data_IF_801998580342
#
_entry.id   IF_801998580342
#
_cell.length_a   1.000
_cell.length_b   1.000
_cell.length_c   1.000
_cell.angle_alpha   90.00
_cell.angle_beta   90.00
_cell.angle_gamma   90.00
#
_symmetry.space_group_name_H-M   'P 1'
#
loop_
_entity.id
_entity.type
_entity.pdbx_description
1 polymer ?
#
# COMPACT_ATOMS: atom_id res chain seq x y z
N UNK A 1 -9.40 32.50 -25.30
CA UNK A 1 -8.16 32.22 -24.20
C UNK A 1 -8.16 30.95 -23.65
N UNK A 2 -9.05 30.69 -23.36
CA UNK A 2 -9.53 28.42 -22.24
C UNK A 2 -8.53 27.67 -23.51
N UNK A 3 -8.67 27.85 -24.88
CA UNK A 3 -8.43 26.79 -25.69
C UNK A 3 -6.63 26.93 -25.99
N UNK A 4 -5.97 28.10 -25.65
CA UNK A 4 -4.55 28.21 -25.97
C UNK A 4 -4.15 28.09 -24.80
N UNK A 5 -4.61 28.45 -23.78
CA UNK A 5 -3.92 27.73 -22.33
C UNK A 5 -3.93 26.51 -21.99
N UNK A 6 -5.01 25.73 -22.45
CA UNK A 6 -5.32 24.39 -22.49
C UNK A 6 -3.55 23.78 -23.20
N UNK A 7 -3.54 24.07 -24.22
CA UNK A 7 -2.33 23.70 -25.12
C UNK A 7 -0.79 23.76 -24.53
N UNK A 8 -0.95 25.49 -23.85
CA UNK A 8 0.50 25.96 -23.41
C UNK A 8 0.66 25.11 -22.41
N UNK A 9 -0.46 24.52 -21.25
CA UNK A 9 -0.19 24.04 -20.37
C UNK A 9 0.31 22.16 -20.47
N UNK A 10 -0.51 21.82 -21.76
CA UNK A 10 -0.41 20.57 -22.27
C UNK A 10 1.26 20.07 -22.42
N UNK A 11 1.78 21.54 -23.25
CA UNK A 11 3.18 21.45 -23.87
C UNK A 11 4.34 21.50 -22.77
N UNK A 12 3.95 22.31 -21.88
CA UNK A 12 4.80 22.33 -20.23
C UNK A 12 4.81 21.00 -19.79
N UNK A 13 3.54 20.16 -19.37
CA UNK A 13 3.41 19.09 -18.62
C UNK A 13 4.10 17.87 -19.40
N UNK A 14 4.18 18.00 -20.42
CA UNK A 14 4.73 16.77 -21.98
C UNK A 14 6.23 17.47 -21.18
N UNK A 15 7.22 18.56 -21.23
CA UNK A 15 8.46 18.85 -21.50
C UNK A 15 8.72 18.59 -19.66
N UNK A 16 8.00 18.85 -19.31
CA UNK A 16 8.22 18.19 -17.23
C UNK A 16 8.43 17.10 -16.78
N UNK A 17 7.35 16.28 -17.94
CA UNK A 17 7.36 14.87 -17.75
C UNK A 17 8.11 14.18 -18.62
N UNK A 18 9.31 14.82 -19.98
CA UNK A 18 9.87 14.37 -20.83
C UNK A 18 11.51 15.08 -19.58
N UNK A 19 11.51 15.63 -19.16
CA UNK A 19 12.28 16.04 -18.04
C UNK A 19 12.52 14.94 -17.38
N UNK A 20 11.75 14.77 -16.21
CA UNK A 20 11.98 14.43 -15.24
C UNK A 20 12.33 12.36 -15.68
N UNK A 21 11.26 11.90 -16.65
CA UNK A 21 11.34 10.61 -16.87
C UNK A 21 11.55 9.75 -17.75
N UNK A 22 12.69 10.35 -18.65
CA UNK A 22 13.14 9.79 -19.58
C UNK A 22 12.64 9.17 -20.28
N UNK A 23 11.29 9.29 -20.51
CA UNK A 23 10.60 8.56 -21.62
C UNK A 23 10.49 8.28 -22.65
N UNK A 24 10.22 6.84 -22.81
CA UNK A 24 10.94 5.94 -24.26
C UNK A 24 9.52 6.48 -25.15
N UNK A 25 9.60 6.85 -26.65
CA UNK A 25 8.70 7.64 -27.42
C UNK A 25 7.50 6.64 -27.67
N UNK A 26 7.19 5.50 -27.33
CA UNK A 26 6.39 4.82 -27.78
C UNK A 26 5.36 5.01 -26.58
N UNK A 27 5.51 5.67 -25.47
CA UNK A 27 4.42 5.95 -24.58
C UNK A 27 3.80 7.16 -24.50
N UNK A 28 4.23 8.25 -25.00
CA UNK A 28 3.67 9.60 -25.89
C UNK A 28 2.17 9.33 -25.88
N UNK A 29 1.69 8.36 -27.07
CA UNK A 29 0.45 8.65 -27.54
C UNK A 29 -0.94 7.72 -26.46
N UNK A 30 -0.38 6.46 -25.54
CA UNK A 30 -1.30 6.77 -24.48
C UNK A 30 -1.23 7.56 -23.50
N UNK A 31 -0.23 8.09 -23.20
CA UNK A 31 -0.54 8.97 -22.13
C UNK A 31 -0.95 10.92 -22.99
N UNK A 32 -1.15 10.92 -23.72
CA UNK A 32 -1.43 11.75 -24.68
C UNK A 32 -3.45 11.70 -24.69
N UNK A 33 -3.69 10.28 -24.75
CA UNK A 33 -5.33 10.18 -24.47
C UNK A 33 -5.99 10.39 -23.34
N UNK A 34 -4.99 9.63 -22.27
CA UNK A 34 -5.04 9.76 -20.84
C UNK A 34 -4.98 10.91 -20.68
N UNK A 35 -4.22 12.18 -20.97
CA UNK A 35 -4.39 13.43 -20.30
C UNK A 35 -5.95 13.96 -21.16
N UNK A 36 -5.72 13.34 -22.29
CA UNK A 36 -7.37 14.48 -22.61
C UNK A 36 -8.61 13.58 -22.24
N UNK A 37 -9.07 12.45 -21.82
CA UNK A 37 -9.64 11.91 -21.13
C UNK A 37 -9.94 12.83 -19.29
N UNK A 38 -8.67 12.43 -19.14
CA UNK A 38 -8.24 13.18 -17.37
C UNK A 38 -9.28 14.82 -17.41
N UNK A 39 -8.50 15.31 -18.47
CA UNK A 39 -9.12 16.40 -18.75
C UNK A 39 -10.96 16.71 -18.69
N UNK A 40 -11.36 15.72 -19.19
CA UNK A 40 -13.15 15.30 -19.42
C UNK A 40 -13.42 14.84 -17.86
N UNK A 41 -13.08 13.73 -17.37
CA UNK A 41 -13.80 13.13 -16.16
C UNK A 41 -12.15 12.49 -15.37
N UNK A 42 -11.74 13.42 -14.62
CA UNK A 42 -10.78 13.39 -13.46
C UNK A 42 -11.35 12.54 -12.42
N UNK A 43 -12.53 12.49 -12.27
CA UNK A 43 -13.20 11.37 -11.46
C UNK A 43 -12.80 9.88 -11.47
N UNK A 44 -13.16 9.69 -12.98
CA UNK A 44 -13.13 8.23 -13.77
C UNK A 44 -11.71 7.95 -13.58
N UNK A 45 -10.79 8.73 -14.41
CA UNK A 45 -9.58 8.68 -14.24
C UNK A 45 -8.75 8.69 -12.99
N UNK A 46 -9.25 9.28 -11.64
CA UNK A 46 -8.63 8.52 -10.28
C UNK A 46 -8.65 7.43 -10.06
N UNK A 47 -9.90 6.63 -10.71
CA UNK A 47 -10.14 5.40 -10.07
C UNK A 47 -9.69 4.56 -10.87
N UNK A 48 -9.57 4.84 -12.22
CA UNK A 48 -8.62 4.27 -13.20
C UNK A 48 -7.45 3.82 -13.02
N UNK A 49 -6.68 5.33 -12.52
CA UNK A 49 -5.36 5.15 -11.89
C UNK A 49 -4.94 4.33 -10.86
N UNK A 50 -6.31 4.75 -9.66
CA UNK A 50 -6.03 3.31 -8.81
C UNK A 50 -5.73 2.28 -9.14
N UNK A 51 -7.02 1.57 -9.87
CA UNK A 51 -7.24 0.86 -10.11
C UNK A 51 -5.92 -0.43 -10.90
N UNK A 52 -5.12 0.43 -12.02
CA UNK A 52 -3.93 0.44 -12.53
C UNK A 52 -2.77 0.01 -11.54
N UNK A 53 -2.79 0.78 -10.62
CA UNK A 53 -1.33 1.09 -9.36
C UNK A 53 -1.61 0.03 -8.44
N UNK A 54 -2.66 -0.43 -8.75
CA UNK A 54 -2.77 -1.82 -7.27
C UNK A 54 -2.43 -3.35 -8.59
N UNK A 55 -3.53 -2.91 -9.97
CA UNK A 55 -3.39 -4.58 -10.70
C UNK A 55 -1.57 -4.67 -10.83
N UNK A 56 -0.99 -4.10 -11.04
CA UNK A 56 0.31 -4.56 -11.69
C UNK A 56 1.29 -5.23 -10.73
N UNK A 57 1.66 -6.35 -10.58
CA UNK A 57 3.01 -6.86 -9.94
C UNK A 57 4.31 -6.29 -10.03
N UNK A 58 3.73 -5.10 -9.38
CA UNK A 58 5.31 -4.10 -9.77
C UNK A 58 6.76 -4.86 -8.87
N UNK A 59 7.86 -4.98 -9.78
CA UNK A 59 8.74 -5.72 -8.57
C UNK A 59 10.15 -6.66 -8.98
N UNK A 60 9.59 -7.33 -10.80
CA UNK A 60 9.89 -8.73 -10.77
C UNK A 60 10.88 -8.64 -11.93
N UNK A 61 11.09 -7.30 -12.81
CA UNK A 61 11.74 -7.32 -14.02
C UNK A 61 11.92 -5.93 -14.70
N UNK A 62 13.31 -5.58 -15.30
CA UNK A 62 13.36 -4.58 -15.92
C UNK A 62 12.33 -3.48 -16.90
N UNK A 63 11.64 -4.61 -17.43
CA UNK A 63 10.44 -4.30 -18.23
C UNK A 63 9.08 -3.90 -17.29
N UNK A 64 9.39 -4.39 -16.27
CA UNK A 64 8.01 -3.97 -15.34
C UNK A 64 8.59 -2.42 -14.45
N UNK A 65 10.20 -2.52 -14.54
CA UNK A 65 10.14 -0.73 -14.10
C UNK A 65 9.28 0.43 -15.23
N UNK A 66 9.32 -0.27 -16.29
CA UNK A 66 8.48 1.02 -17.02
C UNK A 66 7.11 0.91 -16.76
N UNK A 67 6.64 -0.28 -16.19
CA UNK A 67 5.63 0.30 -15.89
C UNK A 67 5.38 1.09 -14.65
N UNK A 68 6.16 1.27 -13.24
CA UNK A 68 6.28 2.05 -12.86
C UNK A 68 6.10 3.60 -12.96
N UNK A 69 7.55 3.86 -13.79
CA UNK A 69 7.31 4.89 -14.78
C UNK A 69 5.65 5.54 -15.19
N UNK A 70 5.39 4.20 -15.73
CA UNK A 70 4.17 5.21 -16.21
C UNK A 70 2.77 5.11 -15.33
N UNK A 71 2.56 4.54 -13.73
CA UNK A 71 1.58 4.83 -13.04
C UNK A 71 2.26 5.76 -12.16
N UNK A 72 3.52 6.19 -12.25
CA UNK A 72 3.67 7.41 -11.27
C UNK A 72 3.55 8.82 -12.77
N UNK A 73 3.98 8.18 -13.80
CA UNK A 73 3.68 9.93 -14.36
C UNK A 73 1.77 10.12 -14.84
N UNK A 74 0.35 8.74 -14.66
CA UNK A 74 -0.52 8.48 -14.62
C UNK A 74 -0.95 9.56 -13.12
N UNK A 75 -0.29 9.69 -12.10
CA UNK A 75 -0.72 9.98 -11.29
C UNK A 75 -0.53 11.37 -11.06
N UNK A 76 0.82 11.86 -11.76
CA UNK A 76 1.26 13.28 -12.23
C UNK A 76 0.81 14.26 -12.68
N UNK A 77 0.25 13.21 -13.92
CA UNK A 77 -0.68 13.86 -14.54
C UNK A 77 -2.04 14.25 -14.17
N UNK A 78 -3.03 13.17 -13.36
CA UNK A 78 -3.89 13.66 -12.47
C UNK A 78 -3.66 14.59 -11.55
N UNK A 79 -2.44 14.70 -11.04
CA UNK A 79 -2.55 16.08 -9.79
C UNK A 79 -2.73 17.12 -10.23
N UNK A 80 -1.63 17.43 -11.56
CA UNK A 80 -1.53 18.22 -12.52
C UNK A 80 -3.17 18.98 -13.41
N UNK A 81 -4.05 17.64 -13.46
CA UNK A 81 -5.38 18.05 -14.26
C UNK A 81 -6.30 18.53 -12.87
N UNK A 82 -6.13 17.96 -11.85
CA UNK A 82 -7.13 18.31 -10.55
C UNK A 82 -6.90 19.65 -10.53
N UNK A 83 -5.40 20.32 -10.07
CA UNK A 83 -5.02 21.46 -9.75
C UNK A 83 -5.40 22.30 -10.91
N UNK A 84 -5.59 22.41 -12.11
CA UNK A 84 -5.43 23.24 -13.19
C UNK A 84 -7.38 23.29 -13.21
N UNK A 85 -8.08 22.72 -12.61
CA UNK A 85 -9.98 22.34 -12.54
C UNK A 85 -9.79 22.41 -11.23
N UNK A 86 -9.01 23.07 -10.25
CA UNK A 86 -9.23 23.61 -8.60
C UNK A 86 -10.51 23.82 -8.64
N UNK A 87 -11.16 25.04 -9.41
CA UNK A 87 -12.27 26.13 -8.81
C UNK A 87 -13.57 24.78 -9.00
N UNK A 88 -13.69 23.73 -10.01
CA UNK A 88 -14.74 22.64 -10.14
C UNK A 88 -14.34 20.98 -8.85
N UNK A 89 -13.48 21.38 -8.19
CA UNK A 89 -13.28 20.65 -7.00
C UNK A 89 -13.35 21.25 -5.69
N UNK A 90 -13.50 20.38 -4.50
CA UNK A 90 -13.48 21.08 -2.96
C UNK A 90 -12.57 21.74 -2.76
N UNK A 91 -12.72 23.27 -2.17
CA UNK A 91 -11.44 23.39 -0.97
C UNK A 91 -10.86 22.70 -0.17
N UNK A 92 -9.77 22.75 0.06
CA UNK A 92 -8.64 21.91 1.02
C UNK A 92 -9.02 22.94 1.92
N UNK A 93 -9.62 22.60 3.00
CA UNK A 93 -10.05 23.09 4.02
C UNK A 93 -8.18 22.97 5.28
N UNK A 94 -7.91 23.96 5.59
CA UNK A 94 -6.46 23.70 6.56
C UNK A 94 -7.55 23.48 7.88
N UNK A 95 -8.44 23.89 8.56
CA UNK A 95 -9.07 24.18 9.64
C UNK A 95 -8.70 22.54 10.52
N UNK A 96 -9.29 21.35 9.40
CA UNK A 96 -9.30 19.99 9.66
C UNK A 96 -7.85 19.37 10.69
N UNK A 97 -7.61 18.88 11.87
CA UNK A 97 -6.47 18.48 12.14
C UNK A 97 -5.86 17.13 11.07
N UNK A 98 -6.37 16.83 10.52
CA UNK A 98 -5.56 15.69 9.18
C UNK A 98 -4.86 16.29 8.54
N UNK A 99 -5.99 17.38 7.82
CA UNK A 99 -5.37 18.44 6.45
C UNK A 99 -4.15 19.00 7.09
N UNK A 100 -4.32 19.90 8.37
CA UNK A 100 -3.40 20.70 8.77
C UNK A 100 -2.39 19.48 8.80
N UNK A 101 -2.32 18.65 9.70
CA UNK A 101 -0.87 17.60 10.19
C UNK A 101 -0.53 17.05 8.66
N UNK A 102 -1.42 17.23 7.37
CA UNK A 102 -0.80 16.36 5.87
C UNK A 102 0.07 17.88 5.34
N UNK A 103 -0.45 18.55 5.97
CA UNK A 103 0.17 19.62 4.89
C UNK A 103 1.41 20.43 5.49
N UNK A 104 1.47 20.03 7.19
CA UNK A 104 2.55 20.48 7.81
C UNK A 104 4.06 19.26 7.58
N UNK A 105 3.14 18.05 7.22
CA UNK A 105 4.00 16.78 6.79
C UNK A 105 5.02 16.87 5.04
N UNK A 106 3.88 17.53 4.20
CA UNK A 106 4.25 17.65 3.29
C UNK A 106 5.48 19.17 2.98
N UNK A 107 5.24 20.49 4.08
CA UNK A 107 5.80 21.39 3.41
C UNK A 107 7.63 20.84 4.38
N UNK A 108 7.21 20.05 5.53
CA UNK A 108 8.97 19.46 5.67
C UNK A 108 9.38 18.10 5.19
N UNK A 109 8.58 17.24 4.25
CA UNK A 109 9.60 16.85 3.02
C UNK A 109 9.94 17.60 2.19
N UNK A 110 9.23 18.65 1.71
CA UNK A 110 10.29 19.77 1.00
C UNK A 110 11.28 20.19 1.30
N UNK A 111 11.70 20.59 3.41
CA UNK A 111 12.78 21.13 3.43
C UNK A 111 13.53 20.52 3.59
N UNK A 112 13.05 19.38 3.73
CA UNK A 112 14.55 17.77 3.98
C UNK A 112 14.81 17.14 2.38
N UNK A 113 14.03 17.49 1.28
CA UNK A 113 14.54 17.07 -0.13
C UNK A 113 15.71 18.20 -0.48
N UNK A 114 15.41 19.74 0.22
CA UNK A 114 16.62 20.59 -0.40
C UNK A 114 17.60 20.22 0.93
N UNK A 115 17.60 19.89 1.94
CA UNK A 115 18.90 19.24 2.53
C UNK A 115 19.45 18.34 2.57
N UNK A 116 18.66 17.29 1.82
CA UNK A 116 19.27 16.63 0.76
C UNK A 116 20.42 16.61 -0.21
N UNK A 117 19.69 17.99 -0.66
CA UNK A 117 20.41 18.04 -2.35
C UNK A 117 21.63 19.04 -1.48
N UNK A 118 21.59 19.79 -0.54
CA UNK A 118 22.41 20.32 -0.45
C UNK A 118 23.83 20.09 0.39
N UNK A 119 23.22 18.05 0.73
CA UNK A 119 24.36 17.61 1.43
C UNK A 119 24.89 16.68 0.08
N UNK A 120 24.27 16.62 -1.04
CA UNK A 120 25.13 16.17 -2.59
C UNK A 120 24.29 14.69 -2.60
N UNK A 121 23.25 14.37 -1.59
CA UNK A 121 22.60 13.11 -1.14
C UNK A 121 21.75 12.97 -2.80
N UNK A 122 21.45 11.69 -3.11
CA UNK A 122 20.55 11.41 -4.12
C UNK A 122 19.22 11.76 -3.91
N UNK A 123 18.99 12.86 -3.34
CA UNK A 123 17.40 13.16 -3.04
C UNK A 123 16.77 13.10 -3.70
N UNK A 124 16.37 13.63 -5.33
CA UNK A 124 15.38 13.14 -6.08
C UNK A 124 15.21 11.90 -6.58
N UNK A 125 16.01 10.53 -6.20
CA UNK A 125 15.58 9.19 -6.77
C UNK A 125 14.73 9.31 -5.25
N UNK A 126 15.17 9.00 -4.19
CA UNK A 126 14.23 8.90 -2.77
C UNK A 126 13.22 9.39 -2.99
N UNK A 127 13.01 11.20 -2.82
CA UNK A 127 11.90 11.97 -2.88
C UNK A 127 10.83 11.77 -3.97
N UNK A 128 10.80 11.11 -5.10
CA UNK A 128 9.61 10.62 -5.80
C UNK A 128 8.65 9.97 -5.26
N UNK A 129 8.71 9.29 -4.17
CA UNK A 129 8.05 7.89 -3.56
C UNK A 129 6.60 8.92 -2.78
N UNK A 130 7.54 9.95 -2.05
CA UNK A 130 7.51 10.72 -0.68
C UNK A 130 6.32 11.77 -1.98
N UNK A 131 6.59 12.18 -2.81
CA UNK A 131 5.70 13.37 -3.88
C UNK A 131 4.85 12.88 -3.94
N UNK A 132 4.80 11.80 -4.28
CA UNK A 132 3.70 10.60 -5.16
C UNK A 132 2.41 10.58 -4.03
N UNK A 133 2.91 9.98 -2.75
CA UNK A 133 2.04 9.80 -1.74
C UNK A 133 1.17 11.24 -1.24
N UNK A 134 2.19 12.57 -1.66
CA UNK A 134 1.47 13.76 -1.24
C UNK A 134 0.18 13.97 -2.37
N UNK A 135 0.63 13.85 -4.00
CA UNK A 135 0.04 13.61 -4.81
C UNK A 135 -1.60 13.07 -4.32
N UNK A 136 -1.39 12.11 -4.20
CA UNK A 136 -2.41 10.62 -4.10
C UNK A 136 -2.65 10.96 -2.93
N UNK A 137 -2.70 11.46 -1.69
CA UNK A 137 -3.84 12.31 -0.72
C UNK A 137 -4.00 13.20 -1.05
N UNK A 138 -3.85 14.76 -2.27
CA UNK A 138 -4.38 15.52 -2.10
C UNK A 138 -5.43 15.18 -3.45
N UNK A 139 -5.17 14.65 -4.37
CA UNK A 139 -6.12 13.79 -5.62
C UNK A 139 -8.03 13.37 -4.71
N UNK A 140 -7.30 12.11 -4.18
CA UNK A 140 -8.00 11.37 -3.08
C UNK A 140 -8.97 12.62 -2.62
N UNK A 141 -8.49 13.75 -1.83
CA UNK A 141 -9.51 14.67 -1.03
C UNK A 141 -10.07 15.61 -1.95
N UNK A 142 -9.39 15.86 -3.37
CA UNK A 142 -10.27 16.73 -4.12
C UNK A 142 -11.46 16.02 -4.86
N UNK A 143 -10.82 14.66 -5.51
CA UNK A 143 -11.90 13.71 -6.26
C UNK A 143 -13.23 13.60 -6.05
N UNK A 144 -12.80 12.18 -4.25
CA UNK A 144 -14.05 12.17 -3.63
C UNK A 144 -14.93 12.44 -3.28
N UNK A 145 -16.39 12.08 -3.51
CA UNK A 145 -17.43 13.18 -3.30
C UNK A 145 -18.29 12.06 -1.80
N UNK A 146 -19.04 12.56 -0.89
CA UNK A 146 -19.50 12.34 -0.03
C UNK A 146 -20.48 11.05 0.03
N UNK A 147 -20.90 10.99 -1.49
CA UNK A 147 -21.83 9.24 -2.04
C UNK A 147 -21.10 7.96 -1.92
N UNK A 148 -19.69 8.54 -1.99
CA UNK A 148 -18.86 6.74 -2.57
C UNK A 148 -18.82 6.30 -0.93
N UNK A 149 -19.20 4.98 -0.66
CA UNK A 149 -19.35 4.12 0.66
C UNK A 149 -17.89 3.53 0.56
N UNK A 150 -17.15 2.93 1.59
CA UNK A 150 -15.87 2.37 1.60
C UNK A 150 -16.19 1.29 0.99
N UNK A 151 -17.53 0.54 0.79
CA UNK A 151 -17.67 -0.52 0.13
C UNK A 151 -17.03 -0.66 -1.23
N UNK A 152 -17.05 0.47 -1.69
CA UNK A 152 -16.74 1.13 -3.00
C UNK A 152 -15.26 1.11 -3.40
N UNK A 153 -14.54 1.76 -2.55
CA UNK A 153 -12.99 1.88 -2.27
C UNK A 153 -12.45 0.45 -2.67
N UNK A 154 -13.09 -0.53 -1.07
CA UNK A 154 -12.69 -2.43 -0.69
C UNK A 154 -12.72 -2.85 -1.68
N UNK A 155 -14.28 -2.99 -2.44
CA UNK A 155 -14.65 -3.96 -3.94
C UNK A 155 -13.51 -3.37 -4.76
N UNK A 156 -13.13 -2.05 -5.40
CA UNK A 156 -12.21 -1.63 -6.34
C UNK A 156 -10.61 -1.94 -5.89
N UNK A 157 -10.38 -2.16 -4.68
CA UNK A 157 -9.09 -2.87 -4.31
C UNK A 157 -8.97 -4.20 -4.66
N UNK A 158 -9.69 -5.01 -4.04
CA UNK A 158 -10.53 -6.47 -4.34
C UNK A 158 -10.28 -6.92 -5.67
N UNK A 159 -10.82 -6.04 -6.74
CA UNK A 159 -10.95 -6.19 -8.44
C UNK A 159 -9.86 -6.25 -8.48
N UNK A 160 -8.66 -4.99 -8.46
CA UNK A 160 -7.23 -4.87 -8.60
C UNK A 160 -6.45 -6.19 -8.20
N UNK A 161 -6.30 -6.60 -7.03
CA UNK A 161 -5.81 -7.79 -6.24
C UNK A 161 -5.76 -8.75 -6.90
N UNK A 162 -7.21 -9.47 -7.34
CA UNK A 162 -7.67 -10.23 -8.05
C UNK A 162 -6.77 -10.03 -9.24
N UNK A 163 -6.49 -9.49 -10.42
CA UNK A 163 -6.11 -8.60 -11.51
C UNK A 163 -4.48 -9.10 -11.24
N UNK A 164 -3.83 -7.90 -9.99
CA UNK A 164 -2.83 -8.59 -9.88
C UNK A 164 -2.46 -9.93 -9.75
N UNK A 165 -3.53 -10.63 -8.73
CA UNK A 165 -2.90 -11.80 -8.11
C UNK A 165 -3.08 -12.92 -9.41
N UNK A 166 -3.79 -12.51 -10.54
CA UNK A 166 -4.02 -13.41 -12.30
C UNK A 166 -2.89 -13.14 -12.98
N UNK A 167 -1.81 -11.94 -12.55
CA UNK A 167 -1.20 -11.42 -13.59
C UNK A 167 0.06 -11.87 -12.74
N UNK A 168 0.13 -12.84 -11.41
CA UNK A 168 1.34 -12.77 -11.33
C UNK A 168 1.37 -14.32 -10.94
N UNK A 169 0.43 -14.74 -11.00
CA UNK A 169 0.23 -16.58 -11.50
C UNK A 169 0.76 -16.47 -12.82
N UNK A 170 0.09 -15.98 -13.86
CA UNK A 170 0.56 -16.12 -15.29
C UNK A 170 1.97 -16.20 -15.67
N UNK A 171 2.89 -14.41 -14.94
CA UNK A 171 3.91 -14.63 -14.54
C UNK A 171 4.48 -15.75 -14.34
N UNK A 172 4.06 -16.31 -13.55
CA UNK A 172 4.86 -17.41 -12.71
C UNK A 172 5.26 -18.27 -13.48
N UNK A 173 3.84 -19.13 -14.09
CA UNK A 173 3.74 -20.36 -15.01
C UNK A 173 4.40 -19.81 -16.29
N UNK A 174 4.81 -18.93 -16.88
CA UNK A 174 5.46 -18.45 -17.69
C UNK A 174 7.02 -18.33 -17.79
N UNK A 175 7.68 -17.69 -16.88
CA UNK A 175 8.51 -17.33 -16.41
C UNK A 175 9.61 -17.62 -16.73
N UNK A 176 9.88 -18.74 -17.40
CA UNK A 176 10.61 -19.31 -18.65
C UNK A 176 10.76 -19.00 -20.43
N UNK A 177 9.71 -18.19 -20.32
CA UNK A 177 9.67 -17.31 -21.70
C UNK A 177 10.21 -16.11 -21.62
N UNK A 178 10.92 -15.55 -22.54
CA UNK A 178 11.82 -14.33 -23.08
C UNK A 178 10.76 -13.77 -22.67
N UNK A 179 9.71 -13.19 -22.76
CA UNK A 179 9.14 -12.23 -23.12
C UNK A 179 9.28 -11.23 -21.48
N UNK A 180 9.41 -12.10 -20.01
CA UNK A 180 8.93 -11.10 -19.47
C UNK A 180 10.33 -10.67 -18.41
N UNK A 181 11.62 -11.02 -19.55
CA UNK A 181 12.63 -11.15 -19.16
C UNK A 181 13.54 -11.60 -17.79
N UNK A 182 12.86 -12.48 -17.29
CA UNK A 182 12.92 -13.40 -15.95
C UNK A 182 14.10 -14.12 -15.80
N UNK A 183 15.06 -13.86 -16.97
CA UNK A 183 16.13 -15.02 -16.90
C UNK A 183 17.12 -14.87 -15.52
N UNK A 184 17.27 -16.23 -15.35
CA UNK A 184 18.44 -16.40 -14.13
C UNK A 184 17.81 -16.59 -12.61
N UNK A 185 16.33 -15.66 -12.17
CA UNK A 185 15.77 -15.43 -11.29
C UNK A 185 15.58 -16.87 -10.34
N UNK A 186 16.27 -17.62 -9.58
CA UNK A 186 16.30 -19.07 -9.29
C UNK A 186 16.40 -18.19 -7.86
N UNK A 187 15.06 -17.94 -7.08
CA UNK A 187 14.79 -17.27 -6.24
C UNK A 187 12.82 -16.99 -5.67
N UNK A 188 12.61 -16.29 -4.60
CA UNK A 188 11.42 -16.56 -3.98
C UNK A 188 10.79 -15.38 -5.37
N UNK A 189 9.59 -15.73 -5.59
CA UNK A 189 8.31 -15.05 -6.44
C UNK A 189 7.60 -14.12 -5.41
N UNK A 190 8.50 -13.31 -5.07
CA UNK A 190 7.96 -11.84 -4.41
C UNK A 190 7.53 -10.74 -5.65
N UNK A 191 6.82 -9.98 -4.63
CA UNK A 191 6.02 -8.96 -5.71
C UNK A 191 5.62 -7.54 -4.79
N UNK A 192 5.59 -6.64 -4.99
CA UNK A 192 5.50 -5.42 -4.27
C UNK A 192 3.88 -5.07 -3.52
N UNK A 193 2.94 -6.11 -4.21
CA UNK A 193 1.53 -5.56 -3.54
C UNK A 193 1.29 -6.77 -2.35
N UNK A 194 1.63 -7.92 -2.38
CA UNK A 194 1.54 -9.05 -1.20
C UNK A 194 1.33 -8.66 0.23
N UNK A 195 1.56 -7.59 0.35
CA UNK A 195 0.84 -6.95 1.76
C UNK A 195 -0.34 -6.39 1.90
N UNK A 196 -0.59 -5.93 0.67
CA UNK A 196 -2.37 -5.73 0.57
C UNK A 196 -3.28 -7.10 0.52
N UNK A 197 -2.81 -8.22 0.27
CA UNK A 197 -3.80 -9.58 0.72
C UNK A 197 -4.03 -9.28 2.68
N UNK A 198 -3.39 -8.96 2.99
CA UNK A 198 -3.60 -8.89 4.74
C UNK A 198 -4.69 -8.01 4.77
N UNK A 199 -5.60 -7.08 4.10
CA UNK A 199 -6.28 -6.61 3.90
C UNK A 199 -7.34 -6.86 2.86
N UNK A 200 -7.28 -7.40 1.77
CA UNK A 200 -8.07 -7.65 1.09
C UNK A 200 -8.89 -8.92 0.95
N UNK A 201 -8.23 -9.85 1.50
CA UNK A 201 -8.37 -11.15 2.02
C UNK A 201 -9.49 -11.16 3.18
N UNK A 202 -8.79 -10.22 4.40
CA UNK A 202 -9.95 -10.03 5.29
C UNK A 202 -11.40 -9.53 4.74
N UNK A 203 -11.15 -8.16 4.56
CA UNK A 203 -12.13 -8.08 3.75
C UNK A 203 -13.30 -9.04 2.89
N UNK A 204 -12.75 -9.79 1.74
CA UNK A 204 -13.08 -10.56 1.26
C UNK A 204 -14.04 -11.95 2.66
N UNK A 205 -13.25 -11.87 3.47
CA UNK A 205 -13.63 -13.28 4.18
C UNK A 205 -14.97 -12.54 5.32
N UNK A 206 -14.44 -11.40 5.67
CA UNK A 206 -15.63 -10.47 6.04
C UNK A 206 -17.36 -10.82 5.29
N UNK A 207 -17.05 -10.18 4.07
CA UNK A 207 -17.92 -10.69 3.54
C UNK A 207 -18.57 -11.76 3.09
N UNK A 208 -17.75 -12.74 3.21
CA UNK A 208 -18.33 -14.00 2.89
C UNK A 208 -18.71 -14.40 4.26
N UNK A 209 -18.49 -14.65 5.33
CA UNK A 209 -18.63 -14.61 6.77
C UNK A 209 -20.03 -14.33 6.97
N UNK A 210 -19.97 -13.29 6.83
CA UNK A 210 -21.32 -12.18 7.35
C UNK A 210 -22.62 -12.14 5.60
N UNK A 211 -22.42 -13.30 4.94
CA UNK A 211 -23.15 -12.81 3.49
C UNK A 211 -23.54 -12.00 2.84
N UNK A 212 -22.42 -10.82 3.01
CA UNK A 212 -22.82 -9.70 2.33
C UNK A 212 -22.24 -9.85 1.16
N UNK A 213 -23.07 -10.07 0.16
CA UNK A 213 -22.78 -10.67 -1.18
C UNK A 213 -22.70 -9.02 -2.40
N UNK A 214 -21.59 -8.18 -2.40
CA UNK A 214 -21.48 -7.05 -2.81
C UNK A 214 -20.68 -7.30 -4.09
N UNK A 215 -19.87 -8.62 -3.98
CA UNK A 215 -19.05 -9.16 -4.94
C UNK A 215 -19.63 -10.18 -5.34
N UNK A 216 -19.45 -11.25 -6.78
CA UNK A 216 -20.06 -12.14 -7.30
C UNK A 216 -19.54 -13.39 -6.29
N UNK A 217 -19.79 -14.34 -5.92
CA UNK A 217 -19.41 -15.52 -5.42
C UNK A 217 -18.22 -16.41 -6.05
N UNK A 218 -18.25 -16.44 -7.10
CA UNK A 218 -17.12 -17.25 -8.32
C UNK A 218 -16.08 -15.88 -7.81
N UNK A 219 -15.80 -14.45 -8.37
CA UNK A 219 -14.82 -13.97 -8.16
C UNK A 219 -13.82 -13.89 -6.52
N UNK A 220 -15.32 -14.03 -5.52
CA UNK A 220 -14.22 -13.96 -4.38
C UNK A 220 -13.53 -15.21 -4.31
N UNK A 221 -14.13 -16.42 -4.86
CA UNK A 221 -13.43 -17.68 -4.42
C UNK A 221 -12.11 -17.81 -5.29
N UNK A 222 -12.36 -17.40 -6.80
CA UNK A 222 -10.93 -17.43 -7.60
C UNK A 222 -9.79 -16.25 -6.95
N UNK A 223 -10.82 -14.92 -6.54
CA UNK A 223 -9.61 -14.03 -5.93
C UNK A 223 -8.51 -14.95 -4.54
N UNK A 224 -9.52 -15.39 -4.03
CA UNK A 224 -9.27 -16.28 -2.23
C UNK A 224 -7.80 -16.87 -2.90
N UNK A 225 -8.29 -18.12 -4.23
CA UNK A 225 -7.81 -19.11 -4.44
C UNK A 225 -5.98 -18.66 -4.80
N UNK A 226 -6.20 -17.52 -5.80
CA UNK A 226 -4.87 -17.25 -6.47
C UNK A 226 -4.22 -16.54 -5.51
N UNK A 227 -4.84 -15.91 -4.46
CA UNK A 227 -3.85 -14.87 -3.93
C UNK A 227 -3.16 -15.69 -2.82
N UNK A 228 -3.85 -17.31 -2.47
CA UNK A 228 -3.13 -18.03 -1.20
C UNK A 228 -1.67 -18.53 -2.26
N UNK A 229 -2.34 -18.65 -3.74
CA UNK A 229 -0.92 -19.15 -4.40
C UNK A 229 -0.06 -18.61 -4.45
N UNK A 230 0.36 -17.35 -4.35
CA UNK A 230 0.99 -16.43 -4.45
C UNK A 230 1.50 -15.82 -3.02
N UNK A 231 1.06 -16.36 -2.13
CA UNK A 231 1.51 -15.68 -0.93
C UNK A 231 2.35 -17.33 -0.27
N UNK A 232 2.17 -18.87 -1.07
CA UNK A 232 2.68 -20.15 -0.88
C UNK A 232 4.10 -19.05 -2.02
N UNK A 233 4.23 -19.32 -3.17
CA UNK A 233 5.18 -18.68 -3.86
C UNK A 233 6.19 -17.44 -3.78
N UNK A 234 5.71 -16.31 -2.50
CA UNK A 234 6.44 -15.64 -2.15
C UNK A 234 7.42 -16.04 -1.31
N UNK A 235 6.79 -16.92 -0.47
CA UNK A 235 7.49 -17.47 0.94
C UNK A 235 7.82 -16.50 2.18
N UNK A 236 6.67 -15.30 1.97
CA UNK A 236 6.34 -14.51 3.23
C UNK A 236 5.83 -15.13 4.10
N UNK A 237 6.86 -15.03 4.97
CA UNK A 237 5.97 -16.49 6.71
C UNK A 237 5.29 -14.72 7.18
N UNK A 238 5.48 -13.51 7.01
CA UNK A 238 4.63 -13.19 8.31
C UNK A 238 3.21 -12.55 7.69
N UNK A 239 2.71 -12.79 6.49
CA UNK A 239 1.67 -11.78 5.84
C UNK A 239 0.87 -13.40 5.83
N UNK A 240 0.79 -14.62 5.81
CA UNK A 240 0.10 -15.19 6.10
C UNK A 240 -0.42 -15.63 7.53
N UNK A 241 0.88 -15.43 8.49
CA UNK A 241 0.91 -15.21 9.74
C UNK A 241 -0.50 -14.33 10.45
N UNK A 242 -0.18 -12.86 9.84
CA UNK A 242 -1.35 -11.69 9.75
C UNK A 242 -2.63 -11.85 9.80
N UNK A 243 -2.83 -12.76 8.74
CA UNK A 243 -3.97 -13.03 7.80
C UNK A 243 -4.82 -14.04 8.68
N UNK A 244 -4.31 -14.99 9.24
CA UNK A 244 -4.86 -15.57 10.21
C UNK A 244 -5.05 -15.09 11.30
N UNK A 245 -4.29 -14.58 11.94
CA UNK A 245 -4.70 -13.52 13.60
C UNK A 245 -5.73 -12.82 12.94
N UNK A 246 -5.92 -12.43 11.58
CA UNK A 246 -7.52 -10.96 11.45
C UNK A 246 -8.37 -11.57 10.85
N UNK A 247 -8.47 -13.23 10.36
CA UNK A 247 -9.43 -13.93 10.34
C UNK A 247 -10.07 -14.21 11.95
N UNK A 248 -9.44 -14.70 12.83
CA UNK A 248 -9.94 -15.30 14.45
C UNK A 248 -10.74 -13.77 14.67
N UNK A 249 -9.49 -12.61 14.37
CA UNK A 249 -10.41 -11.56 14.88
C UNK A 249 -11.79 -10.95 14.34
N UNK A 250 -11.66 -10.99 12.85
CA UNK A 250 -13.61 -10.46 12.16
C UNK A 250 -14.21 -11.83 12.79
N UNK A 251 -14.01 -13.36 13.14
CA UNK A 251 -14.68 -14.10 13.79
C UNK A 251 -15.18 -13.47 15.17
N UNK A 252 -14.34 -13.05 16.13
CA UNK A 252 -14.72 -12.69 17.34
C UNK A 252 -15.57 -11.26 17.23
N UNK A 253 -15.36 -10.70 16.49
CA UNK A 253 -16.06 -9.09 16.24
C UNK A 253 -17.35 -9.11 15.46
N UNK A 254 -17.64 -10.53 14.92
CA UNK A 254 -19.09 -10.93 14.32
C UNK A 254 -19.75 -11.94 15.71
N UNK A 255 -19.31 -12.18 16.71
CA UNK A 255 -20.02 -13.02 17.78
C UNK A 255 -20.10 -11.88 18.76
N UNK A 256 -20.39 -10.54 18.67
CA UNK A 256 -20.17 -9.41 18.94
C UNK A 256 -21.93 -9.17 19.33
N UNK A 257 -22.62 -9.78 18.37
CA UNK A 257 -23.79 -10.25 18.49
C UNK A 257 -24.87 -11.88 19.08
N UNK A 258 -25.98 -11.64 19.94
CA UNK A 258 -26.61 -12.95 20.29
C UNK A 258 -26.50 -13.93 18.68
N UNK A 259 -25.54 -14.84 19.15
CA UNK A 259 -25.69 -15.95 17.41
C UNK A 259 -25.87 -16.85 18.33
N UNK A 260 -27.38 -17.84 17.73
CA UNK A 260 -27.80 -19.23 17.74
C UNK A 260 -26.56 -20.22 17.85
N UNK A 261 -26.45 -21.12 18.13
CA UNK A 261 -25.42 -22.06 18.59
C UNK A 261 -25.35 -23.30 16.76
N UNK A 262 -26.29 -23.62 16.03
CA UNK A 262 -26.76 -23.65 15.11
C UNK A 262 -25.53 -22.88 13.93
N UNK A 263 -25.78 -21.41 14.41
CA UNK A 263 -24.92 -20.70 13.25
C UNK A 263 -23.74 -20.75 13.33
N UNK A 264 -23.32 -20.48 14.92
CA UNK A 264 -21.91 -20.84 15.24
C UNK A 264 -20.94 -21.92 14.90
N UNK A 265 -21.82 -23.32 15.29
CA UNK A 265 -21.33 -24.48 14.74
C UNK A 265 -20.86 -24.52 13.29
N UNK A 266 -22.02 -23.83 12.39
CA UNK A 266 -21.58 -23.75 10.97
C UNK A 266 -20.47 -22.95 10.34
N UNK A 267 -20.27 -21.91 11.32
CA UNK A 267 -19.41 -20.50 11.01
C UNK A 267 -17.42 -21.17 11.28
N UNK A 268 -18.09 -21.93 12.66
CA UNK A 268 -16.51 -22.60 12.81
C UNK A 268 -16.24 -23.82 12.20
N UNK A 269 -17.10 -24.32 11.77
CA UNK A 269 -16.62 -25.72 10.52
C UNK A 269 -16.38 -25.23 9.45
N UNK A 270 -16.21 -24.19 9.13
CA UNK A 270 -16.01 -23.51 7.79
C UNK A 270 -14.38 -22.84 7.99
N UNK A 271 -14.07 -22.48 9.12
CA UNK A 271 -12.72 -22.15 9.65
C UNK A 271 -12.02 -23.19 9.74
N UNK A 272 -12.83 -24.83 10.45
CA UNK A 272 -11.89 -25.52 10.54
C UNK A 272 -11.37 -26.07 9.56
N UNK A 273 -12.49 -25.89 8.06
CA UNK A 273 -12.38 -26.63 7.15
C UNK A 273 -10.98 -26.11 6.23
N UNK A 274 -11.05 -25.11 6.66
CA UNK A 274 -10.46 -24.09 5.90
C UNK A 274 -8.67 -24.07 6.52
N UNK A 275 -8.64 -24.08 7.79
CA UNK A 275 -7.26 -24.73 8.41
C UNK A 275 -7.33 -25.81 8.62
N UNK A 276 -7.86 -27.28 8.32
CA UNK A 276 -7.24 -28.13 7.91
C UNK A 276 -6.86 -28.20 6.47
N UNK A 277 -7.52 -27.21 5.52
CA UNK A 277 -6.69 -27.19 4.30
C UNK A 277 -5.49 -26.32 3.93
N UNK A 278 -5.33 -25.79 4.57
CA UNK A 278 -3.91 -25.14 5.20
C UNK A 278 -2.84 -26.05 5.67
N UNK A 279 -3.42 -26.36 6.61
CA UNK A 279 -2.70 -27.33 7.31
C UNK A 279 -1.91 -28.66 6.58
N UNK A 280 -3.28 -29.38 6.00
CA UNK A 280 -2.64 -30.13 4.71
C UNK A 280 -1.88 -29.69 3.75
N UNK A 281 -2.29 -28.86 3.43
CA UNK A 281 -1.42 -28.53 2.07
C UNK A 281 0.07 -27.78 2.64
N UNK A 282 0.43 -27.35 3.58
CA UNK A 282 1.36 -27.13 4.78
C UNK A 282 2.12 -28.40 4.43
N UNK A 283 1.91 -29.92 5.57
CA UNK A 283 1.85 -30.75 5.35
C UNK A 283 2.38 -31.09 4.21
N UNK A 284 1.64 -31.31 3.25
CA UNK A 284 2.42 -31.83 1.66
C UNK A 284 4.14 -31.48 1.27
N UNK A 285 3.43 -29.90 1.54
CA UNK A 285 4.85 -28.76 1.08
C UNK A 285 6.17 -29.68 2.16
N UNK A 286 5.64 -29.64 3.33
CA UNK A 286 6.76 -30.15 4.35
C UNK A 286 7.25 -31.67 4.23
N UNK A 287 6.52 -32.18 3.29
CA UNK A 287 6.97 -33.58 3.31
C UNK A 287 7.74 -33.62 1.87
N UNK A 288 7.56 -32.84 1.05
CA UNK A 288 8.58 -32.67 -0.80
C UNK A 288 9.63 -32.03 -0.42
N UNK A 289 10.64 -32.70 -0.57
CA UNK A 289 11.98 -32.69 -0.81
C UNK A 289 12.31 -31.31 -1.62
N UNK A 290 12.26 -30.36 -1.07
CA UNK A 290 11.81 -28.81 -1.67
C UNK A 290 12.65 -27.89 -1.55
N UNK A 291 13.77 -26.53 -1.58
CA UNK A 291 14.48 -25.63 -1.00
C UNK A 291 13.82 -25.19 0.13
N UNK A 292 12.22 -24.93 -0.07
CA UNK A 292 11.21 -24.48 1.28
C UNK A 292 11.55 -25.24 2.52
N UNK A 293 11.57 -26.78 2.43
CA UNK A 293 11.87 -27.19 3.47
C UNK A 293 13.34 -27.13 4.10
N UNK A 294 14.39 -27.38 3.23
CA UNK A 294 15.80 -26.52 3.47
C UNK A 294 15.90 -25.24 4.23
N UNK A 295 14.74 -24.25 3.71
CA UNK A 295 14.61 -23.12 4.54
C UNK A 295 14.38 -22.76 5.69
N UNK A 296 13.32 -24.19 5.97
CA UNK A 296 12.00 -24.00 6.82
C UNK A 296 13.25 -24.70 8.30
N UNK A 297 13.56 -26.20 7.89
CA UNK A 297 14.77 -26.75 8.91
C UNK A 297 15.81 -25.81 9.23
N UNK A 298 16.27 -24.58 8.13
CA UNK A 298 17.62 -23.90 8.64
C UNK A 298 17.07 -23.14 9.70
N UNK A 299 15.87 -22.86 9.78
CA UNK A 299 15.37 -21.97 11.30
C UNK A 299 15.30 -23.03 12.59
N UNK A 300 15.48 -24.26 12.41
CA UNK A 300 15.63 -24.74 13.66
C UNK A 300 16.86 -25.02 13.79
N UNK A 301 17.82 -25.14 12.63
CA UNK A 301 19.13 -25.36 13.64
C UNK A 301 20.11 -24.05 13.90
N UNK A 302 20.45 -23.65 15.24
CA UNK A 302 20.27 -22.49 15.96
C UNK A 302 21.73 -21.42 15.53
N UNK A 303 22.24 -21.76 14.22
CA UNK A 303 23.72 -21.13 13.58
C UNK A 303 22.55 -20.14 12.51
N UNK A 304 21.48 -19.89 11.93
CA UNK A 304 20.91 -18.73 11.48
C UNK A 304 20.24 -17.85 11.62
N UNK A 305 20.31 -17.66 12.87
CA UNK A 305 19.40 -16.59 13.09
C UNK A 305 19.70 -14.93 12.54
N UNK A 306 20.03 -15.25 11.19
CA UNK A 306 21.02 -14.20 10.44
C UNK A 306 19.85 -12.93 9.93
N UNK A 307 18.73 -13.28 9.33
CA UNK A 307 17.78 -12.52 8.97
C UNK A 307 17.06 -11.62 9.69
N UNK A 308 16.64 -11.63 11.30
CA UNK A 308 15.97 -10.69 12.36
C UNK A 308 16.97 -10.83 12.74
N UNK A 309 18.21 -10.67 13.00
CA UNK A 309 19.23 -10.18 14.02
C UNK A 309 19.74 -9.09 13.24
N UNK A 310 20.02 -9.47 12.02
CA UNK A 310 20.74 -8.54 10.97
C UNK A 310 19.48 -7.02 10.85
N UNK A 311 18.17 -7.68 11.00
CA UNK A 311 16.70 -6.67 10.99
C UNK A 311 17.01 -5.62 12.48
N UNK A 312 17.11 -6.37 13.86
CA UNK A 312 17.44 -6.13 14.80
C UNK A 312 18.55 -5.09 14.68
N UNK A 313 20.11 -5.26 14.55
CA UNK A 313 21.50 -4.73 14.51
C UNK A 313 21.20 -3.17 13.68
N UNK A 314 20.44 -3.50 12.52
CA UNK A 314 20.02 -2.59 11.59
C UNK A 314 19.55 -1.35 12.40
N UNK A 315 18.30 -1.69 12.98
CA UNK A 315 17.83 -0.87 13.78
C UNK A 315 18.48 0.08 14.95
N UNK A 316 18.87 -0.73 15.47
CA UNK A 316 19.65 -0.33 16.97
C UNK A 316 20.06 0.59 16.26
N UNK A 317 21.32 0.80 15.61
CA UNK A 317 22.26 1.27 14.59
C UNK A 317 21.55 2.68 14.46
N UNK A 318 20.63 2.58 13.58
CA UNK A 318 19.77 3.97 12.88
C UNK A 318 18.90 4.44 14.01
N UNK A 319 19.07 3.80 15.19
CA UNK A 319 18.15 4.60 16.33
C UNK A 319 18.97 5.41 17.00
N UNK A 320 20.24 5.02 17.61
CA UNK A 320 21.08 5.33 18.07
C UNK A 320 22.00 7.18 16.77
N UNK A 321 21.83 6.73 15.65
CA UNK A 321 22.16 7.86 15.05
C UNK A 321 20.87 8.55 14.96
N UNK A 322 19.70 9.03 15.15
CA UNK A 322 18.31 9.83 15.15
C UNK A 322 18.04 10.14 16.45
N UNK A 323 19.03 9.43 17.55
CA UNK A 323 19.15 10.03 18.66
C UNK A 323 20.41 11.11 18.85
N UNK A 324 21.35 10.79 18.07
CA UNK A 324 22.65 11.86 17.86
C UNK A 324 22.34 13.09 17.27
N UNK A 325 20.99 12.58 15.81
CA UNK A 325 20.65 13.76 15.06
C UNK A 325 19.43 13.83 14.61
N UNK A 326 18.40 13.87 15.87
CA UNK A 326 16.91 14.11 15.94
C UNK A 326 16.36 15.03 15.04
N UNK A 327 16.99 16.10 14.05
CA UNK A 327 16.19 16.76 13.27
C UNK A 327 16.56 16.07 11.86
N UNK A 328 17.15 14.90 12.09
CA UNK A 328 17.24 13.92 10.45
C UNK A 328 18.82 14.78 9.64
N UNK A 329 18.33 13.63 8.32
CA UNK A 329 19.41 14.09 7.62
C UNK A 329 19.15 14.54 6.02
N UNK A 330 17.62 14.42 6.06
CA UNK A 330 17.77 14.67 4.37
C UNK A 330 17.48 13.43 3.85
N UNK A 331 16.50 13.44 2.38
CA UNK A 331 16.40 12.70 1.51
C UNK A 331 17.38 12.28 0.78
N UNK A 332 17.12 11.01 0.11
CA UNK A 332 18.84 10.67 -0.54
C UNK A 332 19.91 9.88 0.23
N UNK A 333 19.85 9.93 1.16
CA UNK A 333 20.94 9.76 2.73
C UNK A 333 21.06 7.99 2.18
N UNK A 334 22.48 7.54 1.83
CA UNK A 334 22.67 6.07 1.71
C UNK A 334 22.13 5.38 3.25
N UNK A 335 21.38 4.17 3.55
CA UNK A 335 21.05 3.35 4.90
C UNK A 335 21.34 2.13 4.46
N UNK A 336 22.79 1.74 4.55
CA UNK A 336 23.24 0.57 4.50
C UNK A 336 22.72 -0.88 5.25
N UNK A 337 22.52 -1.70 5.90
CA UNK A 337 22.53 -2.74 6.45
C UNK A 337 23.03 -3.11 7.08
N UNK A 338 23.15 -3.30 8.63
CA UNK A 338 23.98 -4.64 9.47
C UNK A 338 23.52 -6.00 9.29
N UNK A 339 24.57 -6.67 8.73
CA UNK A 339 25.00 -7.91 8.96
C UNK A 339 24.68 -8.50 10.13
N UNK A 340 24.19 -9.82 10.39
CA UNK A 340 24.02 -11.06 12.06
C UNK A 340 25.65 -10.68 12.55
N UNK A 341 26.90 -10.70 11.45
CA UNK A 341 28.69 -10.25 12.27
C UNK A 341 28.90 -8.49 12.48
N UNK A 342 27.48 -8.16 12.29
CA UNK A 342 28.03 -6.96 13.09
C UNK A 342 28.81 -5.81 11.40
N UNK A 343 28.88 -6.25 10.53
CA UNK A 343 29.46 -5.98 9.45
C UNK A 343 28.56 -5.06 8.56
N UNK A 344 28.91 -3.43 8.07
CA UNK A 344 28.02 -3.36 7.00
C UNK A 344 27.50 -3.50 5.40
N UNK A 345 26.88 -4.31 4.96
CA UNK A 345 26.64 -4.97 3.48
C UNK A 345 26.72 -3.31 2.66
N UNK A 346 27.94 -3.54 1.61
CA UNK A 346 28.24 -2.52 0.55
C UNK A 346 26.84 -2.35 -0.04
N UNK A 347 25.84 -2.53 0.37
CA UNK A 347 24.65 -2.70 -0.96
C UNK A 347 24.50 -0.93 -0.60
N UNK A 348 23.98 -0.17 -2.03
CA UNK A 348 24.01 1.58 -2.10
C UNK A 348 22.20 1.33 -1.81
N UNK A 349 21.98 0.73 -0.51
CA UNK A 349 20.26 0.85 -0.58
C UNK A 349 19.64 2.38 0.33
N UNK A 350 19.43 2.97 0.11
CA UNK A 350 18.13 4.56 -0.13
C UNK A 350 17.41 3.96 1.44
N UNK A 351 17.24 2.99 1.94
CA UNK A 351 15.94 2.50 2.57
C UNK A 351 16.38 1.19 3.31
N UNK A 352 15.61 1.29 4.66
CA UNK A 352 15.58 0.26 5.66
C UNK A 352 14.53 -0.59 5.43
N UNK A 353 14.14 -2.18 5.67
CA UNK A 353 12.76 -2.55 5.92
C UNK A 353 11.79 -2.80 6.93
N UNK A 354 12.45 -0.72 7.37
CA UNK A 354 11.10 -0.33 8.67
C UNK A 354 11.30 1.08 7.86
N UNK A 355 9.74 1.58 7.98
CA UNK A 355 8.83 2.65 7.37
C UNK A 355 9.24 3.88 8.61
N UNK A 356 9.22 3.27 9.64
CA UNK A 356 9.37 4.61 10.60
C UNK A 356 10.69 5.02 10.82
N UNK A 357 11.94 4.00 10.95
CA UNK A 357 13.08 4.32 10.91
C UNK A 357 13.78 5.06 9.54
N UNK A 358 13.71 4.93 8.10
CA UNK A 358 13.26 5.73 7.47
C UNK A 358 12.89 7.35 6.89
N UNK A 359 11.42 7.27 7.64
CA UNK A 359 10.69 8.91 7.99
C UNK A 359 11.64 9.24 9.29
N UNK A 360 12.30 8.97 10.39
CA UNK A 360 12.88 9.38 11.25
C UNK A 360 14.46 9.98 10.86
N UNK A 361 14.85 8.81 10.11
CA UNK A 361 16.32 9.10 9.98
C UNK A 361 16.36 10.41 8.79
N UNK A 362 15.81 10.32 7.81
CA UNK A 362 15.36 11.27 6.58
C UNK A 362 14.90 12.74 7.04
N UNK A 363 13.56 12.70 8.16
CA UNK A 363 13.16 14.12 8.18
C UNK A 363 12.88 14.64 9.30
N UNK A 364 13.32 13.44 10.71
CA UNK A 364 13.64 13.75 11.89
C UNK A 364 12.36 13.30 12.98
N UNK A 365 12.54 13.55 14.13
CA UNK A 365 11.32 13.22 14.71
C UNK A 365 10.09 13.50 14.69
N UNK A 366 10.03 14.68 14.23
CA UNK A 366 8.75 15.73 13.81
C UNK A 366 8.47 15.22 12.68
N UNK A 367 8.87 14.63 12.00
CA UNK A 367 8.27 14.23 10.69
C UNK A 367 7.71 12.64 10.84
N UNK A 368 8.79 11.96 11.36
CA UNK A 368 7.77 10.66 12.21
C UNK A 368 6.36 11.21 12.86
N UNK A 369 6.39 12.22 13.53
CA UNK A 369 5.28 12.12 15.14
C UNK A 369 3.77 12.46 13.72
N UNK A 370 4.12 13.70 12.87
CA UNK A 370 3.62 13.82 12.15
C UNK A 370 2.94 12.54 11.17
N UNK A 371 3.54 11.63 10.50
CA UNK A 371 3.35 10.80 9.60
C UNK A 371 2.68 9.60 10.85
N UNK A 372 3.50 9.42 11.45
CA UNK A 372 2.42 8.80 12.60
C UNK A 372 0.94 9.04 12.72
N UNK A 373 0.65 10.21 13.12
CA UNK A 373 -0.51 10.96 13.32
C UNK A 373 -1.18 10.53 11.95
N UNK A 374 -0.63 10.81 10.94
CA UNK A 374 -1.75 10.45 9.72
C UNK A 374 -1.71 8.79 9.76
N UNK A 375 -1.04 8.20 9.08
CA UNK A 375 -1.31 6.64 9.65
C UNK A 375 -1.91 6.21 10.15
N UNK A 376 -1.67 6.36 11.32
CA UNK A 376 -3.30 6.11 12.77
C UNK A 376 -4.30 6.59 12.44
N UNK A 377 -4.62 7.96 11.83
CA UNK A 377 -5.92 8.36 11.91
C UNK A 377 -7.21 7.48 11.38
N UNK A 378 -6.61 6.62 10.44
CA UNK A 378 -7.59 5.51 9.92
C UNK A 378 -8.33 4.27 11.12
N UNK A 379 -7.69 4.54 12.09
CA UNK A 379 -7.98 3.35 13.21
C UNK A 379 -9.01 4.32 13.64
N UNK A 380 -8.73 5.25 13.98
CA UNK A 380 -9.50 6.21 15.32
C UNK A 380 -10.72 6.43 14.29
N UNK A 381 -10.70 6.79 12.81
CA UNK A 381 -12.04 7.20 12.03
C UNK A 381 -13.10 6.08 12.07
N UNK A 382 -12.17 4.52 11.98
CA UNK A 382 -13.22 3.84 11.89
C UNK A 382 -13.82 3.29 12.96
N UNK A 383 -13.42 3.78 13.61
CA UNK A 383 -14.04 4.09 15.60
C UNK A 383 -15.51 4.13 15.48
N UNK A 384 -14.92 5.71 15.30
CA UNK A 384 -15.98 6.52 14.99
C UNK A 384 -17.32 5.94 14.01
N UNK A 385 -16.81 5.69 12.88
CA UNK A 385 -18.11 5.12 12.47
C UNK A 385 -18.51 4.53 12.23
N UNK A 386 -18.07 3.12 13.02
CA UNK A 386 -18.62 2.42 13.75
C UNK A 386 -19.26 2.90 14.71
N UNK A 387 -19.41 3.54 15.96
CA UNK A 387 -20.36 4.27 16.55
C UNK A 387 -21.25 5.15 16.16
N UNK A 388 -20.97 5.59 14.98
CA UNK A 388 -22.13 6.21 14.07
C UNK A 388 -23.26 5.17 13.68
N UNK A 389 -22.81 3.84 12.81
CA UNK A 389 -23.76 3.46 11.96
C UNK A 389 -23.45 2.10 12.71
N UNK A 390 -22.82 1.54 13.97
CA UNK A 390 -22.77 0.17 14.22
C UNK A 390 -22.68 -1.27 13.01
N UNK A 391 -22.21 -0.40 11.67
CA UNK A 391 -21.21 -1.70 11.20
C UNK A 391 -20.62 -1.96 11.57
N UNK A 392 -20.45 -3.47 11.84
CA UNK A 392 -19.19 -4.44 11.78
C UNK A 392 -17.89 -4.43 10.64
N UNK A 393 -18.56 -3.44 9.45
CA UNK A 393 -16.79 -3.36 8.75
C UNK A 393 -16.04 -2.45 8.91
N UNK A 394 -17.02 -1.55 9.53
CA UNK A 394 -15.67 -0.53 10.42
C UNK A 394 -14.82 -1.10 11.01
N UNK A 395 -14.90 -1.97 12.02
CA UNK A 395 -14.10 -2.79 13.01
C UNK A 395 -13.11 -3.61 12.82
N UNK A 396 -13.82 -4.82 11.54
CA UNK A 396 -13.19 -5.77 11.05
C UNK A 396 -12.17 -5.20 9.89
N UNK A 397 -12.24 -3.56 9.56
CA UNK A 397 -11.27 -2.74 8.56
C UNK A 397 -9.97 -2.27 9.48
N UNK A 398 -10.61 -1.89 10.77
CA UNK A 398 -9.71 -1.76 11.84
C UNK A 398 -8.52 -2.47 12.07
N UNK A 399 -8.85 -3.69 12.55
CA UNK A 399 -8.02 -4.73 12.23
C UNK A 399 -7.33 -5.07 11.48
N UNK A 400 -8.01 -5.40 10.15
CA UNK A 400 -6.88 -5.46 9.11
C UNK A 400 -6.16 -4.25 9.01
N UNK A 401 -6.69 -3.09 8.85
CA UNK A 401 -5.50 -1.75 8.74
C UNK A 401 -4.57 -1.78 9.66
N UNK A 402 -4.61 -2.17 10.95
CA UNK A 402 -3.76 -2.52 12.11
C UNK A 402 -2.79 -3.33 11.93
N UNK A 403 -3.31 -4.78 11.59
CA UNK A 403 -2.16 -5.37 10.68
C UNK A 403 -1.51 -5.30 9.18
N UNK A 404 -1.86 -4.60 8.19
CA UNK A 404 -1.40 -4.11 7.37
C UNK A 404 -0.33 -2.96 8.16
N UNK A 405 -0.41 -2.15 8.93
CA UNK A 405 0.93 -1.35 9.49
C UNK A 405 1.87 -2.73 10.23
N UNK A 406 1.39 -3.41 10.85
CA UNK A 406 3.02 -4.41 11.39
C UNK A 406 3.43 -4.91 10.01
N UNK A 407 2.78 -5.47 9.12
CA UNK A 407 3.23 -5.86 7.76
C UNK A 407 4.06 -5.32 7.59
N UNK A 408 3.27 -3.75 6.96
CA UNK A 408 3.71 -3.19 5.84
C UNK A 408 4.83 -2.20 5.98
N UNK A 409 4.84 -1.90 7.70
CA UNK A 409 5.78 -0.62 8.50
C UNK A 409 6.62 -1.56 9.10
N UNK A 410 6.56 -2.13 9.75
CA UNK A 410 7.60 -2.69 10.68
C UNK A 410 8.72 -3.80 10.19
N UNK A 411 8.09 -4.17 9.44
CA UNK A 411 8.60 -5.83 8.81
C UNK A 411 8.94 -5.58 7.51
N UNK A 412 8.67 -4.32 6.19
CA UNK A 412 8.81 -4.43 4.80
C UNK A 412 9.54 -3.11 4.79
N UNK A 413 8.63 -2.39 4.95
CA UNK A 413 8.62 -0.67 5.06
C UNK A 413 7.66 -0.42 3.44
N UNK A 414 6.67 -1.33 2.55
CA UNK A 414 6.19 -1.60 1.67
C UNK A 414 5.05 0.00 1.92
N UNK A 415 4.65 0.01 3.12
CA UNK A 415 3.74 1.77 3.11
C UNK A 415 4.36 2.54 2.59
N UNK A 416 5.82 2.41 2.29
CA UNK A 416 6.19 3.83 1.88
C UNK A 416 6.63 3.26 0.56
N UNK A 417 7.44 2.34 0.51
CA UNK A 417 8.31 1.98 -1.10
C UNK A 417 7.72 0.74 -2.10
N UNK A 418 6.49 0.38 -1.51
CA UNK A 418 5.70 -0.52 -2.35
C UNK A 418 4.79 0.29 -3.25
N UNK A 419 4.53 0.59 -4.34
CA UNK A 419 3.70 1.56 -4.74
C UNK A 419 2.17 1.24 -4.80
N UNK A 420 1.96 0.06 -4.90
CA UNK A 420 0.96 -0.79 -4.83
C UNK A 420 0.15 -0.30 -3.10
N UNK A 421 1.07 -0.89 -2.21
CA UNK A 421 0.78 -0.75 -0.99
C UNK A 421 0.31 0.52 -0.77
N UNK A 422 1.23 1.89 -0.97
CA UNK A 422 1.38 2.79 -0.61
C UNK A 422 0.36 3.75 -1.32
N UNK A 423 0.29 3.57 -2.31
CA UNK A 423 -1.21 3.88 -3.24
C UNK A 423 -2.98 3.78 -2.58
N UNK A 424 -2.64 2.22 -1.99
CA UNK A 424 -4.10 2.07 -1.11
C UNK A 424 -3.90 2.67 0.14
N UNK A 425 -3.18 2.97 1.23
CA UNK A 425 -2.46 3.61 2.41
C UNK A 425 -2.59 5.41 2.02
N UNK A 426 -1.97 5.87 1.00
CA UNK A 426 -2.60 7.04 1.36
C UNK A 426 -3.80 7.47 0.53
N UNK A 427 -4.57 6.91 -0.96
CA UNK A 427 -5.98 6.54 -0.73
C UNK A 427 -6.53 6.67 0.39
N UNK A 428 -6.49 5.52 0.99
CA UNK A 428 -7.61 5.24 2.52
C UNK A 428 -7.65 6.00 3.48
N UNK A 429 -6.32 6.75 3.64
CA UNK A 429 -6.04 7.75 4.87
C UNK A 429 -6.86 9.03 4.48
N UNK A 430 -6.70 9.45 3.04
CA UNK A 430 -7.35 10.67 2.71
C UNK A 430 -8.61 10.38 2.84
N UNK A 431 -9.26 9.02 2.15
CA UNK A 431 -10.47 8.65 1.85
C UNK A 431 -11.62 8.91 2.88
N UNK A 432 -11.22 7.95 4.18
CA UNK A 432 -11.56 7.75 5.68
C UNK A 432 -12.26 8.72 6.29
N UNK A 433 -10.78 9.80 6.36
CA UNK A 433 -11.04 10.98 6.87
C UNK A 433 -12.01 11.99 6.57
N UNK A 434 -12.05 12.38 5.25
CA UNK A 434 -12.58 13.16 4.49
C UNK A 434 -14.29 12.21 4.56
N UNK A 435 -14.35 10.89 4.71
CA UNK A 435 -15.67 10.13 4.86
C UNK A 435 -16.22 10.51 5.91
N UNK A 436 -15.80 10.66 7.28
CA UNK A 436 -16.01 10.77 9.04
C UNK A 436 -16.50 12.17 9.42
N UNK A 437 -15.26 13.00 8.62
CA UNK A 437 -15.35 14.11 8.89
C UNK A 437 -17.15 15.07 8.39
N UNK A 438 -17.31 14.64 7.47
CA UNK A 438 -19.12 14.83 6.61
C UNK A 438 -19.72 14.09 7.34
N UNK A 439 -20.03 12.60 7.66
CA UNK A 439 -20.98 12.45 8.60
C UNK A 439 -21.27 12.84 9.88
N UNK A 440 -19.98 13.31 10.58
CA UNK A 440 -20.10 14.01 11.76
C UNK A 440 -20.48 15.05 11.53
N UNK A 441 -20.13 15.96 10.21
CA UNK A 441 -20.78 17.46 10.16
C UNK A 441 -22.63 17.14 10.07
N UNK A 442 -22.77 16.19 9.23
CA UNK A 442 -23.91 15.59 9.15
C UNK A 442 -25.17 15.30 10.51
N UNK A 443 -24.30 14.12 11.55
CA UNK A 443 -25.04 13.90 12.01
C UNK A 443 -25.03 15.31 12.97
N UNK A 444 -23.72 16.11 13.73
CA UNK A 444 -24.04 17.16 14.45
C UNK A 444 -25.39 18.10 13.87
N UNK A 445 -26.09 18.33 12.28
CA UNK A 445 -26.45 19.50 12.23
C UNK A 445 -28.42 18.29 12.11
N UNK A 446 -28.12 17.46 12.56
CA UNK A 446 -29.49 16.51 12.10
C UNK A 446 -29.93 16.80 13.79
N UNK A 447 -28.61 16.94 14.96
CA UNK A 447 -29.11 16.67 16.46
C UNK A 447 -29.06 17.96 17.46
N UNK A 448 -28.62 19.25 16.52
CA UNK A 448 -29.27 20.31 17.17
C UNK A 448 -30.79 20.89 16.31
#
# INVERSE_FOLDING_TARGET
MKKKLSILIISILVAFISIFFKVKSLFILPGMIYIVYCFKNPKRCFWITYFIALLFPIGLSNNLNLSITIVICMVVILYFVILIHSSNFRIFKLNNFVNSTFFLLSILYCIYFFVGLSKGYSASVDFKIYAMQIMLFYCTYKVINEKDDIYKLMNMTVYAMFGNAAIGVSIYLTKNLSIWNLQGTSGRFGYNAQTLFIITLSYMFFLFYNRKYLISKSILICSCFLSIILIILSQNRTNPVLILINFILIILISFTNKISLKKLIRKMGLFIFIAIVVAYGANNIINSNSDFINRYKQVSSSNNDDNLKTRMLTFDYYLDLIEEKPLGNGFGIHMPFVDAQGNFQIEESLNTDNAYINIAYKSGIIGLILYMILICSPLVKMAVNYRLSKDKLYLSMSTSYFMLLIGGSMFTSQIIHSYAVSTFMWVFISYINLYTDEKLELYNKENK
#
